data_IF_245928654475
#
_entry.id   IF_245928654475
#
_cell.length_a   1.000
_cell.length_b   1.000
_cell.length_c   1.000
_cell.angle_alpha   90.00
_cell.angle_beta   90.00
_cell.angle_gamma   90.00
#
_symmetry.space_group_name_H-M   'P 1'
#
loop_
_entity.id
_entity.type
_entity.pdbx_description
1 polymer ?
#
# COMPACT_ATOMS: atom_id res chain seq x y z
N UNK A 1 -10.41 15.85 -2.68
CA UNK A 1 -8.66 16.10 -2.61
C UNK A 1 -8.27 15.33 -3.65
N UNK A 2 -7.32 15.81 -4.74
CA UNK A 2 -6.04 14.84 -5.24
C UNK A 2 -5.46 14.86 -4.29
N UNK A 3 -4.29 13.85 -4.92
CA UNK A 3 -3.07 13.23 -3.72
C UNK A 3 -2.18 12.94 -5.01
N UNK A 4 -0.43 13.08 -5.07
CA UNK A 4 0.10 12.23 -5.60
C UNK A 4 -0.14 10.67 -5.81
N UNK A 5 -0.68 10.25 -4.32
CA UNK A 5 -0.56 8.76 -3.87
C UNK A 5 -1.96 7.90 -4.79
N UNK A 6 -3.24 9.19 -4.43
CA UNK A 6 -4.70 8.86 -4.44
C UNK A 6 -5.83 9.98 -4.59
N UNK A 7 -6.98 9.64 -4.46
CA UNK A 7 -7.96 10.47 -3.84
C UNK A 7 -8.75 9.99 -2.99
N UNK A 8 -8.77 11.44 -2.24
CA UNK A 8 -9.07 11.56 -0.96
C UNK A 8 -10.57 12.02 -1.00
N UNK A 9 -11.50 11.82 -0.42
CA UNK A 9 -12.57 11.91 0.08
C UNK A 9 -13.21 11.52 1.60
N UNK A 10 -12.93 12.69 2.66
CA UNK A 10 -13.14 13.03 3.79
C UNK A 10 -12.52 11.45 4.31
N UNK A 11 -12.70 10.90 5.11
CA UNK A 11 -11.87 9.81 5.76
C UNK A 11 -11.14 8.48 5.08
N UNK A 12 -11.83 8.63 3.78
CA UNK A 12 -11.87 7.67 2.33
C UNK A 12 -10.76 8.08 1.87
N UNK A 13 -9.33 7.35 2.01
CA UNK A 13 -8.39 7.37 0.70
C UNK A 13 -7.84 6.25 -0.34
N UNK A 14 -8.28 6.28 -1.53
CA UNK A 14 -8.17 5.68 -2.16
C UNK A 14 -7.41 5.83 -3.61
N UNK A 15 -5.78 4.80 -3.36
CA UNK A 15 -5.16 4.85 -4.15
C UNK A 15 -5.37 4.82 -5.64
N UNK A 16 -4.62 5.21 -6.74
CA UNK A 16 -4.64 5.36 -8.01
C UNK A 16 -4.71 3.86 -8.28
N UNK A 17 -4.53 2.85 -8.37
CA UNK A 17 -4.21 1.31 -8.19
C UNK A 17 -5.52 1.23 -8.10
N UNK A 18 -6.45 1.06 -7.18
CA UNK A 18 -7.61 1.19 -6.35
C UNK A 18 -8.61 1.35 -7.08
N UNK A 19 -8.73 2.84 -7.33
CA UNK A 19 -9.80 3.53 -8.80
C UNK A 19 -9.44 3.27 -9.85
N UNK A 20 -8.72 2.89 -10.32
CA UNK A 20 -8.17 2.22 -11.64
C UNK A 20 -9.07 0.57 -11.47
N UNK A 21 -9.09 -0.05 -10.34
CA UNK A 21 -9.89 -1.39 -10.32
C UNK A 21 -11.15 -1.25 -10.05
N UNK A 22 -11.29 -0.26 -9.35
CA UNK A 22 -13.30 0.54 -9.17
C UNK A 22 -13.84 0.26 -10.65
N UNK A 23 -13.13 1.23 -10.97
CA UNK A 23 -13.62 1.92 -12.52
C UNK A 23 -13.64 0.61 -13.68
N UNK A 24 -12.69 0.00 -13.75
CA UNK A 24 -12.74 -1.33 -14.35
C UNK A 24 -13.97 -2.06 -14.46
N UNK A 25 -14.16 -2.35 -12.81
CA UNK A 25 -15.23 -3.38 -12.45
C UNK A 25 -16.60 -2.44 -12.27
N UNK A 26 -16.73 -1.57 -12.25
CA UNK A 26 -18.35 -0.87 -12.50
C UNK A 26 -18.54 -0.53 -13.95
N UNK A 27 -17.69 -0.49 -14.91
CA UNK A 27 -17.66 0.04 -16.34
C UNK A 27 -17.71 -2.04 -17.11
N UNK A 28 -17.23 -2.68 -16.11
CA UNK A 28 -17.96 -4.70 -16.84
C UNK A 28 -18.88 -4.83 -16.13
N UNK A 29 -19.28 -4.25 -15.10
CA UNK A 29 -20.68 -4.71 -14.60
C UNK A 29 -21.96 -3.95 -15.47
N UNK A 30 -21.48 -2.87 -15.76
CA UNK A 30 -23.02 -2.20 -16.74
C UNK A 30 -22.93 -2.47 -18.20
N UNK A 31 -21.59 -2.80 -18.77
CA UNK A 31 -21.42 -3.52 -20.26
C UNK A 31 -22.07 -4.31 -20.50
N UNK A 32 -21.09 -5.11 -19.58
CA UNK A 32 -21.17 -7.02 -20.05
C UNK A 32 -22.52 -7.18 -19.60
N UNK A 33 -23.26 -6.83 -19.96
CA UNK A 33 -24.66 -7.65 -20.02
C UNK A 33 -24.92 -8.97 -20.72
N UNK A 34 -24.13 -10.06 -20.99
CA UNK A 34 -24.23 -11.30 -21.79
C UNK A 34 -24.27 -12.47 -20.46
N UNK A 35 -24.81 -13.45 -20.74
CA UNK A 35 -25.18 -14.71 -19.56
C UNK A 35 -23.46 -15.12 -19.12
N UNK A 36 -23.08 -15.00 -18.15
CA UNK A 36 -22.09 -15.55 -17.13
C UNK A 36 -21.33 -14.80 -17.20
N UNK A 37 -21.17 -13.07 -17.47
CA UNK A 37 -20.47 -12.04 -16.97
C UNK A 37 -20.07 -11.61 -15.59
N UNK A 38 -21.16 -11.50 -15.04
CA UNK A 38 -20.93 -11.83 -13.31
C UNK A 38 -20.74 -12.78 -12.89
N UNK A 39 -20.78 -14.19 -13.11
CA UNK A 39 -19.69 -15.51 -12.11
C UNK A 39 -18.98 -15.26 -12.85
N UNK A 40 -18.50 -15.18 -14.05
CA UNK A 40 -16.67 -14.77 -15.05
C UNK A 40 -15.94 -13.59 -13.77
N UNK A 41 -16.78 -12.93 -13.58
CA UNK A 41 -15.98 -11.32 -12.64
C UNK A 41 -15.80 -11.87 -11.11
N UNK A 42 -16.70 -12.59 -10.36
CA UNK A 42 -16.42 -13.19 -9.41
C UNK A 42 -15.20 -14.30 -9.31
N UNK A 43 -15.22 -15.40 -10.29
CA UNK A 43 -14.31 -15.89 -10.39
C UNK A 43 -12.91 -15.56 -10.52
N UNK A 44 -12.61 -14.42 -11.55
CA UNK A 44 -11.47 -13.74 -11.54
C UNK A 44 -11.41 -12.94 -9.51
N UNK A 45 -12.09 -11.87 -9.32
CA UNK A 45 -11.75 -11.58 -8.22
C UNK A 45 -11.61 -12.46 -6.97
N UNK A 46 -12.22 -13.96 -7.05
CA UNK A 46 -11.77 -14.96 -6.23
C UNK A 46 -10.24 -15.50 -6.13
N UNK A 47 -10.12 -15.64 -7.43
CA UNK A 47 -8.38 -16.58 -8.10
C UNK A 47 -7.52 -15.38 -7.60
N UNK A 48 -7.78 -14.12 -7.77
CA UNK A 48 -6.98 -13.06 -8.06
C UNK A 48 -6.47 -13.27 -6.33
N UNK A 49 -7.06 -13.13 -5.66
CA UNK A 49 -7.48 -13.15 -3.97
C UNK A 49 -6.74 -13.95 -3.10
N UNK A 50 -7.27 -15.46 -3.64
CA UNK A 50 -6.16 -16.71 -2.97
C UNK A 50 -5.27 -16.89 -3.55
N UNK A 51 -5.12 -16.25 -4.73
CA UNK A 51 -3.38 -16.80 -5.31
C UNK A 51 -2.42 -15.73 -4.55
N UNK A 52 -2.67 -14.10 -4.46
CA UNK A 52 -2.18 -13.31 -3.76
C UNK A 52 -2.06 -13.51 -1.98
N UNK A 53 -2.65 -14.39 -1.08
CA UNK A 53 -2.84 -15.03 -0.22
C UNK A 53 -2.09 -15.61 -0.28
N UNK A 54 -1.22 -16.47 -1.04
CA UNK A 54 -0.57 -17.98 -1.16
C UNK A 54 0.56 -18.06 -0.69
N UNK A 55 1.22 -16.87 -0.96
CA UNK A 55 2.49 -16.64 -0.05
C UNK A 55 2.70 -16.16 1.44
N UNK A 56 1.28 -16.17 1.58
CA UNK A 56 1.50 -15.92 3.35
C UNK A 56 0.51 -17.53 3.99
N UNK A 57 0.18 -18.45 3.02
CA UNK A 57 -0.23 -19.63 3.16
C UNK A 57 0.77 -20.70 4.01
N UNK A 58 2.42 -20.27 3.49
CA UNK A 58 2.95 -20.81 4.14
C UNK A 58 3.96 -20.75 5.62
N UNK A 59 3.41 -19.28 5.83
CA UNK A 59 3.91 -18.72 7.64
C UNK A 59 2.87 -19.18 8.27
N UNK A 60 3.34 -19.76 8.97
CA UNK A 60 2.77 -20.67 10.36
C UNK A 60 1.59 -19.33 10.87
N UNK A 61 0.66 -18.77 10.61
CA UNK A 61 -0.51 -17.85 10.65
C UNK A 61 -1.65 -18.82 10.01
N UNK A 62 -2.55 -19.15 11.36
CA UNK A 62 -3.78 -19.87 10.44
C UNK A 62 -4.72 -19.47 9.88
N UNK A 63 -5.18 -19.85 8.66
CA UNK A 63 -5.83 -19.23 7.58
C UNK A 63 -7.16 -19.12 8.43
N UNK A 64 -7.68 -18.92 9.53
CA UNK A 64 -8.99 -19.52 10.21
C UNK A 64 -9.59 -18.54 11.17
N UNK A 65 -8.14 -17.44 11.55
CA UNK A 65 -8.56 -16.40 12.40
C UNK A 65 -9.20 -15.24 12.08
N UNK A 66 -9.22 -15.45 10.74
CA UNK A 66 -10.64 -14.08 10.29
C UNK A 66 -10.39 -14.50 8.59
N UNK A 67 -11.46 -15.44 7.97
CA UNK A 67 -11.81 -15.44 6.71
C UNK A 67 -12.12 -14.55 5.76
N UNK A 68 -12.34 -13.19 6.12
CA UNK A 68 -12.71 -11.79 6.37
C UNK A 68 -11.54 -10.94 5.82
N UNK A 69 -10.18 -11.52 6.07
CA UNK A 69 -8.99 -10.93 5.59
C UNK A 69 -8.94 -11.29 4.04
N UNK A 70 -8.99 -12.47 3.46
CA UNK A 70 -9.17 -12.80 2.62
C UNK A 70 -10.03 -11.96 1.35
N UNK A 71 -11.14 -11.54 2.04
CA UNK A 71 -11.94 -10.50 1.45
C UNK A 71 -11.84 -8.91 1.39
N UNK A 72 -10.66 -8.34 2.16
CA UNK A 72 -10.44 -7.46 2.55
C UNK A 72 -9.51 -6.61 1.27
N UNK A 73 -10.63 -6.23 0.62
CA UNK A 73 -9.95 -5.06 -0.79
C UNK A 73 -8.82 -4.12 -0.93
N UNK A 74 -9.03 -4.06 0.36
CA UNK A 74 -8.16 -2.55 0.67
C UNK A 74 -6.14 -2.77 1.06
N UNK A 75 -5.95 -4.01 0.86
CA UNK A 75 -4.51 -4.93 0.95
C UNK A 75 -3.51 -4.96 -0.07
N UNK A 76 -4.16 -4.17 -1.23
CA UNK A 76 -3.65 -3.82 -2.62
C UNK A 76 -2.46 -4.69 -3.34
N UNK A 77 -2.70 -6.02 -2.81
CA UNK A 77 -1.90 -7.44 -3.05
C UNK A 77 -1.93 -8.30 -4.29
N UNK A 78 -3.09 -8.11 -5.07
CA UNK A 78 -4.01 -8.99 -5.69
C UNK A 78 -3.05 -9.14 -6.91
N UNK A 79 -3.41 -10.41 -7.16
CA UNK A 79 -2.87 -11.37 -8.07
C UNK A 79 -3.48 -11.71 -9.43
N UNK A 80 -3.50 -10.09 -10.16
CA UNK A 80 -4.90 -10.17 -11.05
C UNK A 80 -4.40 -11.32 -12.38
N UNK A 81 -3.31 -10.96 -12.78
CA UNK A 81 -2.90 -12.05 -14.08
C UNK A 81 -3.60 -13.46 -13.76
N UNK A 82 -3.30 -14.59 -12.96
CA UNK A 82 -4.51 -15.37 -12.51
C UNK A 82 -5.68 -15.27 -12.34
N UNK A 83 -6.32 -14.29 -12.01
CA UNK A 83 -7.66 -14.21 -11.91
C UNK A 83 -8.78 -13.50 -13.31
N UNK A 84 -7.92 -12.80 -13.91
CA UNK A 84 -8.17 -12.77 -15.98
C UNK A 84 -7.83 -14.27 -16.17
N UNK A 85 -7.12 -14.75 -16.20
CA UNK A 85 -6.98 -16.34 -16.80
C UNK A 85 -8.51 -17.25 -16.33
N UNK A 86 -8.45 -16.97 -14.72
CA UNK A 86 -9.68 -17.55 -14.51
C UNK A 86 -11.15 -17.50 -14.76
N UNK A 87 -11.13 -15.93 -15.07
CA UNK A 87 -12.45 -15.28 -15.56
C UNK A 87 -12.96 -15.75 -16.87
N UNK A 88 -11.50 -15.45 -17.54
CA UNK A 88 -11.70 -15.84 -18.92
C UNK A 88 -12.18 -17.34 -19.40
N UNK A 89 -11.03 -18.31 -18.87
CA UNK A 89 -11.81 -19.71 -18.93
C UNK A 89 -13.03 -19.98 -18.87
N UNK A 90 -13.38 -19.46 -17.32
CA UNK A 90 -14.67 -19.53 -16.95
C UNK A 90 -16.17 -19.13 -18.01
N UNK A 91 -15.49 -18.22 -18.63
CA UNK A 91 -16.39 -17.87 -19.86
C UNK A 91 -16.57 -18.85 -21.44
N UNK A 92 -15.57 -19.26 -21.22
CA UNK A 92 -15.26 -20.44 -22.15
C UNK A 92 -14.87 -21.53 -21.63
N UNK A 93 -15.47 -22.17 -20.54
CA UNK A 93 -15.86 -23.24 -20.05
C UNK A 93 -17.68 -23.82 -19.66
N UNK A 94 -17.53 -25.21 -20.37
CA UNK A 94 -17.43 -25.88 -21.17
C UNK A 94 -18.06 -25.58 -22.21
N UNK A 95 -17.48 -24.72 -23.64
CA UNK A 95 -18.36 -24.51 -25.00
C UNK A 95 -19.91 -23.74 -24.80
N UNK A 96 -19.71 -22.50 -24.43
CA UNK A 96 -20.60 -21.36 -24.11
C UNK A 96 -19.86 -20.59 -25.49
N UNK A 97 -20.82 -20.46 -26.45
CA UNK A 97 -20.14 -19.57 -27.66
C UNK A 97 -19.74 -18.12 -27.01
N UNK A 98 -18.53 -17.48 -26.66
CA UNK A 98 -18.65 -16.44 -25.96
C UNK A 98 -18.89 -15.34 -26.70
N UNK A 99 -19.95 -14.37 -26.12
CA UNK A 99 -20.69 -13.32 -27.01
C UNK A 99 -20.11 -12.59 -27.66
N UNK A 100 -20.71 -12.13 -28.81
CA UNK A 100 -19.70 -11.07 -29.38
C UNK A 100 -19.22 -9.75 -28.75
N UNK A 101 -20.35 -9.25 -27.96
CA UNK A 101 -19.91 -8.19 -27.30
C UNK A 101 -18.75 -8.42 -25.58
N UNK A 102 -18.27 -9.15 -26.02
CA UNK A 102 -17.52 -9.54 -24.56
C UNK A 102 -16.18 -8.89 -25.13
N UNK A 103 -15.84 -9.01 -26.04
CA UNK A 103 -14.60 -8.05 -26.54
C UNK A 103 -14.56 -6.82 -26.69
N UNK A 104 -15.62 -5.95 -26.52
CA UNK A 104 -16.29 -4.87 -26.98
C UNK A 104 -16.08 -4.20 -25.05
N UNK A 105 -17.05 -5.04 -24.14
CA UNK A 105 -17.06 -4.88 -22.65
C UNK A 105 -15.49 -5.04 -22.24
N UNK A 106 -14.75 -6.03 -22.48
CA UNK A 106 -13.30 -5.90 -21.77
C UNK A 106 -12.51 -4.57 -22.20
N UNK A 107 -12.63 -4.28 -23.46
CA UNK A 107 -12.07 -3.47 -24.01
C UNK A 107 -12.43 -2.39 -23.36
N UNK A 108 -13.42 -1.93 -23.11
CA UNK A 108 -13.90 -0.62 -22.40
C UNK A 108 -13.88 -0.69 -21.14
N UNK A 109 -14.02 -1.39 -20.44
CA UNK A 109 -13.55 -1.98 -18.99
C UNK A 109 -12.12 -1.84 -19.00
N UNK A 110 -11.27 -1.81 -20.12
CA UNK A 110 -9.51 -1.76 -19.32
C UNK A 110 -9.28 -0.48 -20.06
N UNK A 111 -10.12 0.16 -20.20
CA UNK A 111 -10.07 1.65 -21.24
C UNK A 111 -9.92 2.46 -19.85
N UNK A 112 -11.56 2.10 -18.92
CA UNK A 112 -11.49 2.81 -18.47
C UNK A 112 -10.69 2.93 -16.97
N UNK A 113 -10.63 1.34 -16.48
CA UNK A 113 -9.06 1.34 -15.76
C UNK A 113 -8.35 1.61 -15.96
N UNK A 114 -7.53 2.25 -17.19
CA UNK A 114 -6.54 2.95 -17.31
C UNK A 114 -6.45 4.20 -17.26
N UNK A 115 -7.67 5.12 -17.67
CA UNK A 115 -7.77 6.43 -17.53
C UNK A 115 -7.04 6.70 -16.94
N UNK A 116 -7.44 6.38 -15.02
CA UNK A 116 -6.94 7.10 -13.89
C UNK A 116 -5.43 7.03 -13.74
N UNK A 117 -5.03 6.13 -14.31
CA UNK A 117 -3.16 5.40 -14.63
C UNK A 117 -2.86 6.68 -15.56
N UNK A 118 -3.31 7.09 -16.46
CA UNK A 118 -3.09 8.27 -17.69
C UNK A 118 -3.48 9.76 -16.87
N UNK A 119 -3.84 10.08 -15.91
CA UNK A 119 -4.60 10.62 -15.14
C UNK A 119 -3.83 11.13 -13.81
N UNK A 120 -2.94 10.20 -13.58
CA UNK A 120 -2.20 10.54 -12.27
C UNK A 120 -1.39 11.30 -12.21
N UNK A 121 -1.32 12.51 -11.45
CA UNK A 121 -0.38 14.02 -11.47
C UNK A 121 0.81 13.27 -11.75
N UNK A 122 2.19 13.87 -12.03
CA UNK A 122 3.86 13.00 -12.47
C UNK A 122 3.97 13.30 -10.90
N UNK A 123 4.17 11.97 -10.32
CA UNK A 123 4.53 11.98 -9.10
C UNK A 123 5.73 12.73 -8.96
N UNK A 124 6.07 13.88 -8.06
CA UNK A 124 7.23 14.70 -7.81
C UNK A 124 8.20 13.72 -7.29
N UNK A 125 8.39 12.78 -8.47
CA UNK A 125 9.93 12.02 -8.02
C UNK A 125 11.15 13.07 -7.90
N UNK A 126 10.90 14.45 -8.28
CA UNK A 126 11.98 15.35 -7.84
C UNK A 126 11.81 15.88 -6.28
N UNK A 127 11.13 15.52 -5.70
CA UNK A 127 11.06 16.05 -4.04
C UNK A 127 12.52 15.23 -3.26
N UNK A 128 12.90 16.33 -3.47
CA UNK A 128 14.11 16.44 -2.34
C UNK A 128 13.57 16.67 -0.89
N UNK A 129 13.85 15.78 -0.23
CA UNK A 129 13.42 16.31 1.45
C UNK A 129 14.57 16.76 2.02
N UNK A 130 14.80 18.26 2.39
CA UNK A 130 15.44 18.84 3.12
C UNK A 130 16.08 18.33 4.49
N UNK A 131 17.28 18.15 4.42
CA UNK A 131 18.11 17.62 5.42
C UNK A 131 17.07 18.17 6.76
N UNK A 132 17.43 19.69 7.43
CA UNK A 132 16.67 19.84 8.20
C UNK A 132 15.36 19.72 8.39
N UNK A 133 14.12 19.21 7.56
CA UNK A 133 13.11 18.63 8.16
C UNK A 133 13.19 17.44 8.69
N UNK A 134 14.08 16.71 8.44
CA UNK A 134 14.31 15.45 8.62
C UNK A 134 15.10 15.98 10.52
N UNK A 135 15.40 16.62 10.62
CA UNK A 135 15.99 16.95 11.83
C UNK A 135 15.37 17.59 13.03
N UNK A 136 14.14 18.06 12.08
CA UNK A 136 12.92 18.90 12.93
C UNK A 136 12.18 17.69 13.47
N UNK A 137 12.19 16.67 13.32
CA UNK A 137 11.45 15.35 13.63
C UNK A 137 12.01 15.27 15.36
N UNK A 138 11.24 15.38 16.30
CA UNK A 138 12.23 14.90 17.76
C UNK A 138 11.93 13.71 17.84
N UNK A 139 12.98 12.91 18.28
CA UNK A 139 13.19 11.22 18.93
C UNK A 139 12.72 11.28 20.04
N UNK A 140 12.19 10.05 19.71
CA UNK A 140 10.93 10.18 20.86
C UNK A 140 11.97 9.49 22.32
N UNK A 141 12.72 10.43 23.15
CA UNK A 141 13.80 10.84 24.09
C UNK A 141 14.32 11.57 24.25
N UNK A 142 14.98 12.01 25.13
CA UNK A 142 15.27 12.94 25.90
C UNK A 142 16.92 13.15 25.47
N UNK A 143 17.28 12.59 24.53
CA UNK A 143 19.09 12.43 23.59
C UNK A 143 19.02 13.36 22.51
N UNK A 144 19.60 13.97 22.12
CA UNK A 144 19.49 14.87 20.49
C UNK A 144 19.50 14.08 19.96
N UNK A 145 18.89 14.25 18.38
CA UNK A 145 17.94 13.91 17.91
C UNK A 145 18.95 12.87 17.21
N UNK A 146 19.23 11.95 17.03
CA UNK A 146 20.20 11.48 16.19
C UNK A 146 19.36 11.37 14.66
N UNK A 147 20.83 11.83 13.64
CA UNK A 147 20.29 11.56 12.60
C UNK A 147 19.11 10.59 11.40
N UNK A 148 18.07 10.79 10.97
CA UNK A 148 17.40 9.50 10.67
C UNK A 148 18.31 8.95 9.66
N UNK A 149 18.92 7.90 10.09
CA UNK A 149 19.93 7.04 8.92
C UNK A 149 19.19 7.24 7.40
N UNK A 150 20.23 6.80 6.64
CA UNK A 150 20.39 7.26 5.03
C UNK A 150 20.64 6.31 4.52
N UNK A 151 20.11 5.21 3.21
CA UNK A 151 18.80 5.07 2.87
C UNK A 151 17.45 4.52 4.36
N UNK A 152 16.37 4.99 4.40
CA UNK A 152 15.49 4.15 5.09
C UNK A 152 14.11 4.20 4.81
N UNK A 153 13.09 3.46 5.19
CA UNK A 153 11.88 3.49 5.69
C UNK A 153 11.28 4.27 6.50
N UNK A 154 10.20 4.97 5.85
CA UNK A 154 9.45 6.41 6.78
C UNK A 154 8.44 5.97 6.58
N UNK A 155 7.59 5.85 7.52
CA UNK A 155 6.17 5.38 8.09
C UNK A 155 4.97 6.20 8.64
N UNK A 156 4.52 7.29 8.15
CA UNK A 156 3.46 7.73 8.77
C UNK A 156 2.48 7.37 9.30
N UNK A 157 2.09 7.76 10.62
CA UNK A 157 1.14 7.17 11.13
C UNK A 157 0.30 7.65 12.61
N UNK A 158 -0.33 7.59 13.09
CA UNK A 158 -1.19 8.29 14.48
C UNK A 158 -1.77 7.13 15.01
N UNK A 159 -1.93 6.84 16.74
CA UNK A 159 -2.12 6.10 17.79
C UNK A 159 -3.36 5.81 17.24
N UNK A 160 -4.47 6.37 16.73
CA UNK A 160 -5.97 6.54 16.34
C UNK A 160 -6.07 5.82 15.26
N UNK A 161 -4.99 5.86 14.15
CA UNK A 161 -5.22 4.97 13.19
C UNK A 161 -5.48 3.47 13.13
N UNK A 162 -6.74 3.01 12.49
CA UNK A 162 -6.86 1.68 13.43
C UNK A 162 -6.14 0.91 11.93
N UNK A 163 -5.58 0.97 10.88
CA UNK A 163 -4.76 0.72 9.63
C UNK A 163 -3.69 0.46 10.08
N UNK A 164 -3.01 1.49 10.32
CA UNK A 164 -1.64 1.68 11.46
C UNK A 164 -1.43 0.55 12.23
N UNK A 165 -1.97 0.48 13.08
CA UNK A 165 -2.12 -0.38 14.38
C UNK A 165 -1.77 -1.79 13.83
N UNK A 166 -2.92 -1.80 13.08
CA UNK A 166 -2.47 -3.45 12.43
C UNK A 166 -0.87 -3.43 11.90
N UNK A 167 -0.49 -2.46 10.98
CA UNK A 167 0.96 -2.97 10.15
C UNK A 167 2.05 -2.93 11.48
N UNK A 168 2.14 -2.41 12.38
CA UNK A 168 3.09 -1.88 13.23
C UNK A 168 3.72 -3.04 14.15
N UNK A 169 3.77 -4.32 14.10
CA UNK A 169 4.15 -5.71 14.28
C UNK A 169 4.84 -5.90 13.40
N UNK A 170 4.21 -6.17 11.70
CA UNK A 170 5.02 -6.09 10.93
C UNK A 170 6.55 -5.28 10.43
N UNK A 171 6.40 -4.13 11.36
CA UNK A 171 7.14 -2.64 10.84
C UNK A 171 8.59 -2.86 11.94
N UNK A 172 7.98 -3.89 13.34
CA UNK A 172 8.63 -3.44 14.62
C UNK A 172 9.34 -5.07 14.38
N UNK A 173 9.36 -5.82 13.48
CA UNK A 173 9.89 -7.05 13.29
C UNK A 173 10.82 -7.21 12.33
N UNK A 174 10.15 -6.13 11.55
CA UNK A 174 11.84 -5.45 10.33
C UNK A 174 12.61 -4.71 11.13
N UNK A 175 12.24 -4.07 11.74
CA UNK A 175 13.20 -3.11 12.44
C UNK A 175 14.00 -4.06 13.46
N UNK A 176 13.63 -4.93 14.21
CA UNK A 176 14.11 -6.04 14.70
C UNK A 176 15.25 -6.74 14.07
N UNK A 177 15.03 -7.19 12.62
CA UNK A 177 16.13 -7.78 12.05
C UNK A 177 17.01 -6.83 11.49
N UNK A 178 17.17 -5.47 11.81
CA UNK A 178 18.16 -4.76 10.70
C UNK A 178 17.31 -3.64 9.94
N UNK A 179 15.95 -3.79 9.60
CA UNK A 179 15.76 -3.10 8.67
C UNK A 179 15.61 -1.49 9.26
N UNK A 180 16.75 -0.54 8.40
CA UNK A 180 16.09 0.87 8.86
C UNK A 180 14.46 1.13 8.55
N UNK A 181 14.28 1.15 9.52
CA UNK A 181 12.42 1.64 9.74
C UNK A 181 12.38 2.53 10.74
N UNK A 182 11.48 3.73 10.08
CA UNK A 182 11.29 4.86 11.47
C UNK A 182 10.16 5.13 11.26
N UNK A 183 9.17 5.48 12.14
CA UNK A 183 7.85 5.84 12.57
C UNK A 183 7.49 7.09 12.86
N UNK A 184 6.76 8.07 12.14
CA UNK A 184 6.95 9.22 11.85
C UNK A 184 5.30 10.05 12.54
N UNK A 185 5.20 9.81 13.85
CA UNK A 185 3.67 10.78 14.41
C UNK A 185 3.25 11.89 14.06
N UNK A 186 2.51 12.26 13.51
CA UNK A 186 1.64 13.31 13.05
C UNK A 186 0.94 13.86 14.07
N UNK A 187 0.90 14.77 14.71
CA UNK A 187 -0.19 15.61 15.68
C UNK A 187 -0.17 15.14 16.56
N UNK A 188 0.56 14.20 17.00
CA UNK A 188 0.16 13.74 19.02
C UNK A 188 1.54 14.35 19.44
N UNK A 189 1.55 14.28 21.02
CA UNK A 189 2.55 14.59 21.78
C UNK A 189 2.79 13.37 22.02
N UNK A 190 4.82 13.63 22.32
CA UNK A 190 5.89 12.31 22.68
C UNK A 190 5.03 11.80 24.22
N UNK A 191 4.67 11.89 24.56
CA UNK A 191 4.35 11.37 25.86
C UNK A 191 3.11 10.15 25.28
N UNK A 192 2.30 10.34 24.81
CA UNK A 192 0.76 9.52 24.03
C UNK A 192 1.67 9.13 23.37
N UNK A 193 2.20 9.21 22.38
CA UNK A 193 2.97 7.95 21.82
C UNK A 193 3.89 7.14 22.22
N UNK A 194 4.49 7.09 23.32
CA UNK A 194 5.27 6.82 23.95
C UNK A 194 4.50 5.53 24.78
N UNK A 195 3.63 6.07 25.72
CA UNK A 195 2.57 5.26 25.97
C UNK A 195 1.79 4.04 25.32
N UNK A 196 1.46 4.39 23.98
CA UNK A 196 0.81 3.57 23.09
C UNK A 196 1.54 2.77 22.68
N UNK A 197 3.32 3.05 22.20
CA UNK A 197 4.36 1.55 21.78
C UNK A 197 4.94 0.53 23.04
N UNK A 198 5.21 1.36 24.09
CA UNK A 198 5.40 0.28 25.35
C UNK A 198 3.79 -0.05 25.31
N UNK A 199 2.66 0.00 25.54
CA UNK A 199 1.41 -0.78 25.77
C UNK A 199 1.24 -1.80 25.08
N UNK A 200 1.93 -1.50 23.76
CA UNK A 200 1.92 -2.63 22.45
C UNK A 200 2.83 -3.58 22.39
N UNK A 201 4.16 -3.10 23.49
CA UNK A 201 5.32 -3.95 23.57
C UNK A 201 6.38 -3.45 21.95
N UNK A 202 6.17 -2.44 21.68
CA UNK A 202 6.95 -1.95 20.43
C UNK A 202 8.21 -1.24 20.70
N UNK A 203 9.39 -1.70 20.16
CA UNK A 203 10.50 -0.64 20.18
C UNK A 203 11.61 -0.66 18.86
N UNK A 204 10.79 -0.18 17.94
CA UNK A 204 11.04 0.29 16.64
C UNK A 204 11.29 2.07 16.89
N UNK A 205 12.45 2.53 16.33
CA UNK A 205 12.17 3.79 16.45
C UNK A 205 11.49 4.61 15.74
N UNK A 206 11.03 5.94 16.50
CA UNK A 206 9.83 6.29 16.41
C UNK A 206 9.79 7.85 16.67
N UNK A 207 9.32 8.81 15.96
CA UNK A 207 9.95 10.41 15.91
C UNK A 207 8.24 10.86 16.03
N UNK A 208 8.20 12.46 16.86
CA UNK A 208 6.93 12.85 16.94
C UNK A 208 7.55 14.72 16.21
N UNK A 209 6.42 15.21 16.04
CA UNK A 209 6.50 16.12 15.31
C UNK A 209 6.14 16.56 13.54
N UNK A 210 6.37 15.19 13.41
CA UNK A 210 6.03 15.12 11.95
C UNK A 210 5.20 15.78 10.75
N UNK A 211 4.34 16.65 11.64
CA UNK A 211 3.43 17.36 10.55
C UNK A 211 4.04 18.26 9.28
N UNK A 212 5.04 18.95 9.65
CA UNK A 212 5.68 19.60 8.48
C UNK A 212 6.56 18.63 7.63
N UNK A 213 6.98 17.65 7.73
CA UNK A 213 7.30 16.61 7.20
C UNK A 213 6.70 16.11 6.43
N UNK A 214 5.40 15.74 7.17
CA UNK A 214 4.23 15.14 6.33
C UNK A 214 3.94 16.12 4.90
N UNK A 215 3.28 17.78 5.56
CA UNK A 215 3.02 18.46 4.85
C UNK A 215 4.14 18.36 3.63
N UNK A 216 5.73 18.36 3.37
CA UNK A 216 6.57 18.74 2.55
C UNK A 216 6.60 17.77 1.39
N UNK A 217 6.16 16.42 2.10
CA UNK A 217 6.00 15.13 1.07
C UNK A 217 4.80 14.90 1.24
N UNK A 218 3.89 15.29 1.11
CA UNK A 218 2.44 16.08 0.65
C UNK A 218 2.11 14.31 1.15
N UNK A 219 1.59 14.31 2.22
CA UNK A 219 1.02 12.99 3.12
C UNK A 219 0.05 13.54 3.77
N UNK A 220 -0.71 13.21 3.00
CA UNK A 220 -2.42 13.61 3.67
C UNK A 220 -3.12 12.47 4.52
N UNK A 221 -3.08 11.00 4.10
CA UNK A 221 -3.69 10.02 4.87
C UNK A 221 -2.77 9.24 5.07
N UNK A 222 -3.15 7.93 6.36
CA UNK A 222 -2.19 7.19 7.32
C UNK A 222 -3.00 6.19 7.12
N UNK A 223 -2.09 4.23 6.67
CA UNK A 223 -0.88 5.00 6.93
C UNK A 223 -0.07 5.32 5.33
N UNK A 224 0.80 6.20 5.67
CA UNK A 224 2.00 6.31 4.25
C UNK A 224 3.24 5.93 4.29
N UNK A 225 3.75 5.04 3.52
CA UNK A 225 5.24 4.67 3.66
C UNK A 225 5.62 5.41 2.49
N UNK A 226 7.19 6.17 2.66
CA UNK A 226 7.71 6.47 2.18
C UNK A 226 9.35 6.12 2.20
N UNK A 227 9.63 6.02 1.10
CA UNK A 227 11.41 5.37 1.18
C UNK A 227 12.06 6.82 0.71
N UNK A 228 13.31 6.84 1.96
CA UNK A 228 14.06 7.85 1.11
C UNK A 228 15.69 6.92 0.99
N UNK A 229 16.30 7.56 -0.18
CA UNK A 229 17.42 6.83 -0.12
C UNK A 229 18.51 8.29 0.19
N UNK A 230 19.65 7.67 -0.17
CA UNK A 230 20.87 8.29 -0.23
C UNK A 230 20.46 10.01 -0.54
N UNK A 231 21.03 10.97 0.06
CA UNK A 231 20.67 12.61 -0.18
C UNK A 231 19.48 12.55 0.34
N UNK A 232 18.84 12.43 0.91
CA UNK A 232 17.12 12.79 0.56
C UNK A 232 16.45 12.86 -0.33
N UNK A 233 16.96 11.58 -1.07
CA UNK A 233 15.56 11.78 -1.81
C UNK A 233 14.76 10.41 -2.02
N UNK A 234 12.99 11.09 -2.55
CA UNK A 234 12.04 9.99 -2.32
C UNK A 234 12.34 9.03 -3.73
N UNK A 235 12.64 7.84 -2.97
CA UNK A 235 12.60 6.42 -3.77
C UNK A 235 11.57 5.94 -4.39
N UNK A 236 10.62 5.81 -3.61
CA UNK A 236 8.79 5.33 -3.92
C UNK A 236 8.33 6.03 -2.38
N UNK A 237 6.90 5.20 -3.02
CA UNK A 237 5.90 5.81 -1.79
C UNK A 237 4.76 4.86 -1.99
N UNK A 238 3.91 4.52 -0.84
CA UNK A 238 2.93 3.69 -0.66
C UNK A 238 2.02 4.10 0.11
N UNK A 239 0.70 4.29 -0.18
CA UNK A 239 -0.26 4.51 0.47
C UNK A 239 -1.17 3.18 1.12
N UNK A 240 -1.55 3.41 2.50
CA UNK A 240 -2.03 2.20 2.95
C UNK A 240 -1.55 1.30 3.86
N UNK A 241 -1.96 0.21 3.94
CA UNK A 241 -1.40 -0.60 4.86
C UNK A 241 -0.36 -1.57 3.93
N UNK A 242 0.66 -2.25 4.49
CA UNK A 242 1.56 -3.01 4.15
C UNK A 242 1.48 -4.16 4.65
N UNK A 243 1.78 -5.19 3.32
CA UNK A 243 1.62 -6.70 3.32
C UNK A 243 3.34 -6.77 3.62
N UNK A 244 3.66 -7.82 4.22
CA UNK A 244 4.99 -8.14 4.17
C UNK A 244 5.74 -8.05 3.17
N UNK A 245 4.95 -8.74 1.81
CA UNK A 245 5.57 -8.89 0.66
C UNK A 245 6.19 -7.31 0.00
N UNK A 246 4.85 -6.42 0.11
CA UNK A 246 5.32 -4.98 -0.33
C UNK A 246 6.76 -4.05 0.53
N UNK A 247 6.43 -4.45 2.26
CA UNK A 247 7.55 -4.11 2.98
C UNK A 247 9.02 -4.73 2.48
N UNK A 248 8.97 -6.22 2.29
CA UNK A 248 10.82 -6.17 1.28
C UNK A 248 10.42 -5.56 0.04
N UNK A 249 9.72 -5.23 -0.50
CA UNK A 249 10.11 -4.79 -2.07
C UNK A 249 10.64 -3.42 -2.05
N UNK A 250 10.09 -2.54 -0.70
CA UNK A 250 10.24 -1.01 -0.34
C UNK A 250 11.82 -1.27 0.08
N UNK A 251 11.97 -1.90 0.92
CA UNK A 251 13.03 -2.19 1.74
C UNK A 251 14.56 -2.51 0.92
N UNK A 252 14.25 -3.08 0.29
CA UNK A 252 15.16 -3.54 -1.54
C UNK A 252 15.71 -2.22 -2.24
N UNK A 253 15.06 -1.41 -1.83
CA UNK A 253 15.17 -0.20 -2.61
C UNK A 253 16.13 0.74 -1.58
N UNK A 254 16.41 0.29 -0.52
CA UNK A 254 17.49 0.81 0.30
C UNK A 254 18.42 0.13 0.60
N UNK A 255 18.81 -0.87 0.06
CA UNK A 255 19.74 -1.43 0.02
C UNK A 255 20.99 -1.08 -1.11
N UNK A 256 22.34 -0.65 -1.03
CA UNK A 256 22.98 -0.45 -2.44
C UNK A 256 23.30 -1.37 -3.52
N UNK A 257 22.89 -0.88 -4.52
CA UNK A 257 23.09 -1.38 -5.70
C UNK A 257 24.13 -2.63 -5.13
N UNK A 258 23.84 -4.61 -5.68
CA UNK A 258 24.54 -5.57 -5.17
C UNK A 258 26.20 -5.15 -6.15
N UNK A 259 27.22 -4.90 -6.18
CA UNK A 259 28.61 -4.74 -7.25
C UNK A 259 28.57 -7.00 -7.52
N UNK A 260 27.90 -6.82 -8.59
CA UNK A 260 28.22 -8.23 -9.79
C UNK A 260 29.61 -8.37 -9.47
N UNK A 261 30.40 -9.30 -9.04
CA UNK A 261 31.81 -9.67 -9.02
C UNK A 261 31.78 -10.10 -10.51
#
# INVERSE_FOLDING_TARGET
MLSPDGLMLGPLSLSWPTLSLLAGLLTWSAVARFPGSGPALGVALVVARVWAAGPGLSAERPLLDNLLDVLDLRRGDWAWGPGLVAGALWLGWPRRPVPAGSARAAALSLLVALLPQALRPVPAQALTVSLPSLAAVSAGGASPAAPVPQPTVLNFWATWCGPCRAELPLLDSAARSGAAVTLINVGEPQNRVQDFLRGEGLALPSRVGGDALAAQLGVRAFPTTVVIGPGGWVLARHLGPLSAAQLRRLLRQTEPPRSTP
#
